data_IF_591914277462
#
_entry.id   IF_591914277462
#
_cell.length_a   1.000
_cell.length_b   1.000
_cell.length_c   1.000
_cell.angle_alpha   90.00
_cell.angle_beta   90.00
_cell.angle_gamma   90.00
#
_symmetry.space_group_name_H-M   'P 1'
#
loop_
_entity.id
_entity.type
_entity.pdbx_description
1 polymer ?
#
# COMPACT_ATOMS: atom_id res chain seq x y z
N UNK A 1 17.71 3.77 -1.66
CA UNK A 1 17.23 2.47 -2.17
C UNK A 1 16.96 2.99 -3.68
N UNK A 2 17.93 2.09 -4.68
CA UNK A 2 17.47 2.31 -6.15
C UNK A 2 16.23 1.32 -6.66
N UNK A 3 15.47 2.38 -6.74
CA UNK A 3 14.09 2.00 -7.70
C UNK A 3 14.78 0.90 -8.98
N UNK A 4 14.28 -0.70 -8.93
CA UNK A 4 14.41 -1.17 -10.12
C UNK A 4 13.85 -0.61 -11.42
N UNK A 5 14.48 -0.45 -12.68
CA UNK A 5 13.31 0.00 -13.68
C UNK A 5 12.06 -0.72 -13.76
N UNK A 6 10.77 0.07 -14.60
CA UNK A 6 9.41 -1.00 -14.53
C UNK A 6 10.19 -1.24 -16.09
N UNK A 7 9.83 -2.83 -16.37
CA UNK A 7 10.09 -3.72 -17.56
C UNK A 7 8.57 -3.71 -18.01
N UNK A 8 8.64 -3.09 -19.46
CA UNK A 8 7.48 -2.96 -20.08
C UNK A 8 6.90 -4.27 -20.07
N UNK A 9 5.15 -4.40 -19.72
CA UNK A 9 4.80 -6.06 -19.51
C UNK A 9 4.44 -6.40 -18.54
N UNK A 10 4.12 -5.43 -16.85
CA UNK A 10 4.28 -5.89 -16.58
C UNK A 10 5.15 -6.61 -15.37
N UNK A 11 4.63 -7.14 -13.60
CA UNK A 11 5.64 -7.39 -13.17
C UNK A 11 6.35 -9.06 -13.81
N UNK A 12 7.03 -9.25 -13.39
CA UNK A 12 7.67 -10.69 -14.17
C UNK A 12 7.46 -11.81 -13.13
N UNK A 13 6.89 -12.38 -13.61
CA UNK A 13 6.42 -13.71 -13.38
C UNK A 13 6.80 -14.76 -11.99
N UNK A 14 6.90 -14.70 -10.65
CA UNK A 14 7.97 -15.49 -9.68
C UNK A 14 7.81 -16.60 -10.01
N UNK A 15 9.11 -17.40 -10.49
CA UNK A 15 8.79 -18.81 -10.50
C UNK A 15 8.69 -19.44 -8.84
N UNK A 16 8.66 -21.16 -8.73
CA UNK A 16 8.78 -22.02 -7.62
C UNK A 16 9.39 -21.76 -6.87
N UNK A 17 10.97 -22.06 -7.65
CA UNK A 17 12.10 -22.37 -7.44
C UNK A 17 12.79 -20.80 -7.65
N UNK A 18 13.21 -21.18 -6.05
CA UNK A 18 14.23 -19.61 -5.39
C UNK A 18 15.29 -20.06 -4.91
N UNK A 19 17.11 -19.47 -5.42
CA UNK A 19 17.93 -19.50 -5.19
C UNK A 19 18.04 -18.63 -3.29
N UNK A 20 17.74 -19.61 -2.80
CA UNK A 20 18.05 -18.56 -1.02
C UNK A 20 19.76 -18.27 -0.79
N UNK A 21 20.67 -17.22 -0.78
CA UNK A 21 21.80 -17.27 -0.93
C UNK A 21 21.85 -16.45 0.77
N UNK A 22 23.06 -17.25 1.70
CA UNK A 22 23.18 -16.75 2.58
C UNK A 22 24.79 -17.02 2.79
N UNK A 23 25.15 -16.33 4.22
CA UNK A 23 26.47 -16.31 4.66
C UNK A 23 26.33 -17.84 4.96
N UNK A 24 27.80 -18.44 4.59
CA UNK A 24 27.93 -20.00 4.92
C UNK A 24 28.80 -20.37 6.04
N UNK A 25 28.38 -20.81 7.25
CA UNK A 25 28.64 -20.98 8.30
C UNK A 25 29.53 -19.11 8.83
N UNK A 26 28.21 -18.62 9.01
CA UNK A 26 28.69 -17.11 9.47
C UNK A 26 29.76 -16.46 8.89
N UNK A 27 30.33 -16.78 7.79
CA UNK A 27 31.50 -16.31 7.26
C UNK A 27 30.97 -15.02 6.32
N UNK A 28 31.93 -14.88 5.82
CA UNK A 28 31.81 -13.68 4.77
C UNK A 28 31.78 -14.36 3.25
N UNK A 29 31.66 -15.71 3.18
CA UNK A 29 31.66 -16.55 2.05
C UNK A 29 29.69 -16.79 1.60
N UNK A 30 28.84 -16.96 0.28
CA UNK A 30 27.90 -16.68 0.34
C UNK A 30 27.92 -18.51 -0.04
N UNK A 31 26.59 -18.81 0.58
CA UNK A 31 25.99 -20.75 -0.05
C UNK A 31 24.95 -20.35 -0.49
N UNK A 32 24.17 -21.39 -1.61
CA UNK A 32 23.09 -20.92 -1.92
C UNK A 32 22.27 -22.24 -1.92
N UNK A 33 20.84 -22.16 -1.61
CA UNK A 33 20.28 -23.50 -1.78
C UNK A 33 19.04 -23.17 -2.72
N UNK A 34 19.01 -24.32 -3.56
CA UNK A 34 17.30 -24.14 -3.96
C UNK A 34 16.06 -24.21 -3.24
N UNK A 35 15.11 -23.30 -3.08
CA UNK A 35 13.82 -23.55 -2.00
C UNK A 35 12.65 -23.05 -3.08
N UNK A 36 11.87 -23.91 -2.17
CA UNK A 36 10.35 -24.28 -3.14
C UNK A 36 9.81 -23.70 -2.24
N UNK A 37 8.71 -21.76 -3.02
CA UNK A 37 7.93 -20.86 -2.78
C UNK A 37 7.16 -21.12 -2.66
N UNK A 38 6.60 -22.21 -3.60
CA UNK A 38 4.82 -22.39 -3.50
C UNK A 38 4.42 -22.20 -2.35
N UNK A 39 4.50 -22.31 -1.52
CA UNK A 39 3.18 -21.54 -0.55
C UNK A 39 3.67 -20.41 0.40
N UNK A 40 4.77 -19.80 -0.10
CA UNK A 40 5.03 -18.25 0.98
C UNK A 40 4.02 -17.64 -0.79
N UNK A 41 4.20 -18.00 -1.70
CA UNK A 41 3.55 -17.69 -2.74
C UNK A 41 1.89 -17.67 -2.71
N UNK A 42 1.62 -18.83 -2.18
CA UNK A 42 -0.11 -18.77 -2.20
C UNK A 42 -0.41 -18.03 -0.90
N UNK A 43 0.52 -18.25 0.58
CA UNK A 43 -0.21 -17.03 1.15
C UNK A 43 -0.42 -15.48 0.97
N UNK A 44 0.73 -15.32 0.51
CA UNK A 44 0.92 -13.84 -0.30
C UNK A 44 0.27 -13.53 -1.32
N UNK A 45 -0.20 -14.16 -2.66
CA UNK A 45 -0.83 -13.75 -3.01
C UNK A 45 -2.96 -13.68 -2.37
N UNK A 46 -2.57 -14.53 -1.59
CA UNK A 46 -4.11 -14.71 -0.33
C UNK A 46 -4.51 -13.33 -0.03
N UNK A 47 -2.94 -12.88 0.80
CA UNK A 47 -3.21 -11.71 1.79
C UNK A 47 -3.60 -10.94 -0.15
N UNK A 48 -2.82 -10.45 -1.05
CA UNK A 48 -3.01 -9.39 -1.96
C UNK A 48 -4.53 -9.29 -2.29
N UNK A 49 -5.29 -10.33 -2.55
CA UNK A 49 -6.54 -10.84 -2.75
C UNK A 49 -7.14 -10.31 -2.04
N UNK A 50 -6.70 -10.24 -0.79
CA UNK A 50 -8.06 -9.57 0.33
C UNK A 50 -7.88 -8.38 1.02
N UNK A 51 -6.83 -7.68 0.16
CA UNK A 51 -6.44 -6.15 0.25
C UNK A 51 -7.99 -5.83 -0.62
N UNK A 52 -8.48 -4.56 -0.07
CA UNK A 52 -9.21 -3.60 -1.15
C UNK A 52 -8.30 -3.19 -1.91
N UNK A 53 -8.75 -2.89 -3.28
CA UNK A 53 -8.09 -2.23 -4.64
C UNK A 53 -7.78 -0.96 -4.29
N UNK A 54 -6.50 -0.14 -4.64
CA UNK A 54 -6.76 1.03 -4.83
C UNK A 54 -7.85 1.63 -5.45
N UNK A 55 -7.89 0.74 -7.17
CA UNK A 55 -8.77 0.95 -8.09
C UNK A 55 -10.39 1.23 -7.55
N UNK A 56 -10.28 0.47 -6.97
CA UNK A 56 -12.00 -0.12 -6.19
C UNK A 56 -12.36 1.17 -4.92
N UNK A 57 -10.92 1.58 -5.07
CA UNK A 57 -11.34 2.87 -3.57
C UNK A 57 -11.28 3.87 -4.17
N UNK A 58 -10.30 4.28 -5.51
CA UNK A 58 -10.79 5.31 -6.13
C UNK A 58 -12.01 5.66 -7.20
N UNK A 59 -12.98 4.13 -7.50
CA UNK A 59 -13.62 4.41 -8.03
C UNK A 59 -15.25 4.79 -7.15
N UNK A 60 -14.72 4.86 -5.95
CA UNK A 60 -15.99 5.38 -5.00
C UNK A 60 -15.54 6.67 -4.78
N UNK A 61 -14.68 7.46 -5.39
CA UNK A 61 -14.26 9.08 -5.49
C UNK A 61 -14.91 9.91 -6.54
N UNK A 62 -15.64 10.96 -6.38
CA UNK A 62 -16.20 12.12 -7.24
C UNK A 62 -15.08 11.91 -8.16
N UNK A 63 -15.44 12.08 -10.03
CA UNK A 63 -14.61 12.23 -10.94
C UNK A 63 -13.14 13.13 -10.88
N UNK A 64 -13.77 14.35 -10.68
CA UNK A 64 -12.78 15.42 -10.43
C UNK A 64 -12.15 16.11 -8.77
N UNK A 65 -12.29 14.62 -7.80
CA UNK A 65 -11.67 15.19 -6.71
C UNK A 65 -10.15 15.09 -6.33
N UNK A 66 -9.92 16.05 -5.48
CA UNK A 66 -8.18 15.75 -5.58
C UNK A 66 -7.14 16.81 -4.38
N UNK A 67 -6.51 15.85 -3.74
CA UNK A 67 -6.42 15.87 -2.42
C UNK A 67 -4.99 16.49 -2.26
N UNK A 68 -4.59 17.48 -3.58
CA UNK A 68 -3.44 18.22 -3.67
C UNK A 68 -3.33 18.95 -2.75
N UNK A 69 -2.62 19.05 -1.43
CA UNK A 69 -1.90 20.31 -0.60
C UNK A 69 -1.73 22.04 -0.88
N UNK A 70 -1.14 21.55 -2.83
CA UNK A 70 -1.10 22.68 -3.20
C UNK A 70 -2.19 23.71 -3.80
N UNK A 71 -3.13 23.19 -3.64
CA UNK A 71 -4.47 23.49 -4.29
C UNK A 71 -4.82 24.74 -3.25
N UNK A 72 -5.94 25.78 -3.62
CA UNK A 72 -6.31 26.58 -2.63
C UNK A 72 -7.42 26.01 -1.70
N UNK A 73 -6.94 26.31 -0.61
CA UNK A 73 -7.69 25.80 1.04
C UNK A 73 -9.04 25.58 0.38
N UNK A 74 -10.04 26.41 0.14
CA UNK A 74 -11.32 26.03 -0.24
C UNK A 74 -11.56 25.04 -1.27
N UNK A 75 -10.98 25.04 -2.02
CA UNK A 75 -10.75 23.69 -3.09
C UNK A 75 -10.63 22.10 -2.56
N UNK A 76 -9.41 22.49 -1.47
CA UNK A 76 -8.97 20.97 -0.88
C UNK A 76 -10.21 21.02 0.32
N UNK A 77 -10.74 21.60 0.99
CA UNK A 77 -11.58 21.52 2.16
C UNK A 77 -12.94 20.97 1.17
N UNK A 78 -13.73 21.60 0.20
CA UNK A 78 -14.54 21.09 -0.99
C UNK A 78 -14.52 18.94 -0.78
N UNK A 79 -12.85 18.81 -1.60
CA UNK A 79 -12.19 17.55 -1.83
C UNK A 79 -12.62 16.83 -0.47
N UNK A 80 -11.89 17.29 0.70
CA UNK A 80 -12.02 16.39 1.95
C UNK A 80 -13.33 15.97 2.38
N UNK A 81 -14.19 16.90 2.32
CA UNK A 81 -16.24 16.98 2.99
C UNK A 81 -17.06 16.24 1.77
N UNK A 82 -15.84 15.81 0.77
CA UNK A 82 -16.99 15.49 -0.64
C UNK A 82 -17.01 13.64 -0.03
N UNK A 83 -15.87 13.32 0.52
CA UNK A 83 -15.44 11.90 0.99
C UNK A 83 -16.56 11.56 2.84
N UNK A 84 -16.50 10.45 2.70
CA UNK A 84 -17.37 10.20 4.18
C UNK A 84 -16.13 10.21 5.43
N UNK A 85 -16.39 10.42 6.57
CA UNK A 85 -15.57 10.85 7.85
C UNK A 85 -15.63 9.70 8.47
N UNK A 86 -13.95 9.21 7.98
CA UNK A 86 -13.40 7.67 8.56
C UNK A 86 -12.37 8.17 10.19
N UNK A 87 -13.07 8.37 11.00
CA UNK A 87 -12.48 8.45 12.43
C UNK A 87 -12.31 6.82 13.08
N UNK A 88 -11.53 6.76 13.91
CA UNK A 88 -11.03 5.62 14.75
C UNK A 88 -10.48 5.97 15.73
N UNK A 89 -10.62 5.49 17.26
CA UNK A 89 -9.46 6.14 18.39
C UNK A 89 -8.44 6.23 18.48
N UNK A 90 -7.32 5.65 17.41
CA UNK A 90 -6.42 5.40 17.14
C UNK A 90 -5.43 7.00 15.91
N UNK A 91 -6.61 7.27 15.47
CA UNK A 91 -6.24 8.74 14.48
C UNK A 91 -6.00 9.39 15.31
N UNK A 92 -6.17 9.77 16.64
CA UNK A 92 -5.92 10.72 17.68
C UNK A 92 -4.25 11.14 17.47
N UNK A 93 -3.61 10.00 17.44
CA UNK A 93 -2.05 9.67 17.71
C UNK A 93 -1.01 9.68 16.31
N UNK A 94 -2.61 9.33 15.44
CA UNK A 94 -1.64 9.26 13.96
C UNK A 94 -1.36 9.94 12.90
N UNK A 95 -3.09 10.42 12.89
CA UNK A 95 -3.58 11.68 11.79
C UNK A 95 -3.49 12.79 12.08
N UNK A 96 -3.23 14.09 10.97
CA UNK A 96 -3.64 15.31 11.46
C UNK A 96 -5.00 15.91 11.13
N UNK A 97 -5.87 14.72 10.66
CA UNK A 97 -7.19 14.91 10.42
C UNK A 97 -7.78 14.58 11.88
N UNK A 98 -7.56 14.11 12.41
CA UNK A 98 -8.25 13.11 13.20
C UNK A 98 -9.44 14.03 13.74
N UNK A 99 -9.01 15.23 14.77
CA UNK A 99 -10.44 16.03 14.98
C UNK A 99 -11.61 16.62 13.90
N UNK A 100 -10.63 16.88 12.81
CA UNK A 100 -12.07 17.32 11.55
C UNK A 100 -13.28 15.81 11.47
N UNK A 101 -12.49 14.81 11.10
CA UNK A 101 -12.95 13.58 10.98
C UNK A 101 -13.68 13.42 12.40
N UNK A 102 -13.22 13.36 13.46
CA UNK A 102 -14.07 12.80 14.84
C UNK A 102 -15.42 14.21 14.85
N UNK A 103 -15.42 14.90 14.68
CA UNK A 103 -16.31 15.90 14.67
C UNK A 103 -17.36 15.58 13.71
N UNK A 104 -16.79 15.29 12.60
CA UNK A 104 -17.86 15.27 11.14
C UNK A 104 -18.63 13.56 11.42
N UNK A 105 -17.66 13.03 11.88
CA UNK A 105 -18.81 11.74 12.29
C UNK A 105 -19.72 11.57 13.37
N UNK A 106 -19.45 12.51 14.07
CA UNK A 106 -20.66 12.94 15.14
C UNK A 106 -21.83 13.65 14.33
N UNK A 107 -21.41 14.77 13.25
CA UNK A 107 -22.69 15.55 12.83
C UNK A 107 -23.84 14.76 12.59
#
# INVERSE_FOLDING_TARGET
AARLPERPGGPPDVRHQVLLVCPKDFSNLPTGAAVDVRKQRAVTRRQLSRLTRVEELAAALPDDVCFDPGRPADALLRSVESVPAAYAPECLSACELAFHCRERARA
#
